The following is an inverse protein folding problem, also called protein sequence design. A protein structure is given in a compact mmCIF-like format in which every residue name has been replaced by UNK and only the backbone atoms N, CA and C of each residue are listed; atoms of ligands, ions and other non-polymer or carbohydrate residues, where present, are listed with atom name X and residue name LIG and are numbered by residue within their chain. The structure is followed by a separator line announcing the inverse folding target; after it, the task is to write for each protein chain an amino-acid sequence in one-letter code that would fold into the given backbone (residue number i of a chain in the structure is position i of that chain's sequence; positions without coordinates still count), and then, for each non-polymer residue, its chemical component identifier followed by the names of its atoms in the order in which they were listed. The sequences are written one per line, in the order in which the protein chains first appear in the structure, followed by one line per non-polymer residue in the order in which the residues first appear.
data_IF_657698098435
#
_entry.id   IF_657698098435
#
_cell.length_a   1.000
_cell.length_b   1.000
_cell.length_c   1.000
_cell.angle_alpha   90.00
_cell.angle_beta   90.00
_cell.angle_gamma   90.00
#
_symmetry.space_group_name_H-M   'P 1'
#
loop_
_entity.id
_entity.type
_entity.pdbx_description
1 polymer ?
#
# COMPACT_ATOMS: atom_id res chain seq x y z
N UNK A 1 6.25 -23.31 47.79
CA UNK A 1 8.23 -22.94 48.43
C UNK A 1 8.70 -23.90 47.34
N UNK A 2 9.61 -23.15 46.73
CA UNK A 2 10.52 -22.37 47.16
C UNK A 2 11.26 -21.67 45.29
N UNK A 3 11.30 -20.66 45.48
CA UNK A 3 12.38 -19.61 44.81
C UNK A 3 12.85 -20.20 43.77
N UNK A 4 13.24 -19.66 42.62
CA UNK A 4 14.43 -18.95 42.23
C UNK A 4 13.78 -17.97 41.02
N UNK A 5 14.30 -16.40 40.97
CA UNK A 5 13.78 -15.65 40.36
C UNK A 5 15.38 -15.15 40.00
N UNK A 6 15.57 -15.60 37.93
CA UNK A 6 16.32 -15.58 37.44
C UNK A 6 16.78 -14.13 37.47
N UNK A 7 17.61 -13.42 37.98
CA UNK A 7 18.26 -11.90 37.86
C UNK A 7 18.43 -11.90 36.49
N UNK A 8 18.04 -10.97 35.49
CA UNK A 8 18.68 -10.41 34.45
C UNK A 8 19.27 -9.98 34.61
N UNK A 9 20.95 -10.65 34.49
CA UNK A 9 21.81 -9.69 34.36
C UNK A 9 22.51 -8.67 33.19
N UNK A 10 21.86 -7.43 33.54
CA UNK A 10 22.09 -6.58 32.78
C UNK A 10 23.40 -6.80 31.65
N UNK A 11 22.98 -7.18 30.73
CA UNK A 11 24.36 -6.79 29.39
C UNK A 11 24.28 -5.68 28.96
N UNK A 12 25.65 -5.75 28.61
CA UNK A 12 26.42 -4.34 27.94
C UNK A 12 25.43 -4.09 26.24
N UNK A 13 25.06 -4.97 25.72
CA UNK A 13 24.11 -4.49 24.89
C UNK A 13 22.46 -3.72 25.24
N UNK A 14 22.27 -4.65 26.62
CA UNK A 14 21.22 -4.07 26.91
C UNK A 14 21.11 -2.24 27.53
N UNK A 15 22.43 -1.86 27.76
CA UNK A 15 23.01 -0.90 28.46
C UNK A 15 23.01 0.38 27.02
N UNK A 16 23.72 -0.42 25.87
CA UNK A 16 23.78 0.29 24.29
C UNK A 16 22.36 0.70 24.14
N UNK A 17 21.60 -0.32 24.12
CA UNK A 17 19.88 0.07 23.16
C UNK A 17 19.08 1.06 24.28
N UNK A 18 19.68 0.89 25.53
CA UNK A 18 18.63 1.91 26.22
C UNK A 18 19.14 3.09 26.33
N UNK A 19 20.71 3.49 26.45
CA UNK A 19 20.90 4.66 25.84
C UNK A 19 20.52 5.23 24.48
N UNK A 20 20.60 4.07 23.45
CA UNK A 20 20.21 4.72 21.75
C UNK A 20 18.59 4.93 22.41
N UNK A 21 17.46 4.36 22.75
CA UNK A 21 16.30 4.92 23.24
C UNK A 21 16.18 6.07 23.86
N UNK A 22 17.02 5.91 24.66
CA UNK A 22 16.76 7.37 25.36
C UNK A 22 17.16 8.53 24.99
N UNK A 23 18.30 8.99 24.12
CA UNK A 23 19.05 9.45 23.14
C UNK A 23 18.00 9.81 22.14
N UNK A 24 17.64 8.97 21.18
CA UNK A 24 16.85 9.08 19.99
C UNK A 24 14.89 10.33 20.61
N UNK A 25 14.91 9.64 21.58
CA UNK A 25 13.49 9.73 22.62
C UNK A 25 14.03 11.35 22.79
N UNK A 26 15.03 12.08 23.36
CA UNK A 26 15.65 13.09 23.84
C UNK A 26 15.67 13.91 22.76
N UNK A 27 16.04 13.64 21.30
CA UNK A 27 16.58 14.34 20.07
C UNK A 27 15.50 14.55 19.58
N UNK A 28 14.13 13.42 20.05
CA UNK A 28 12.80 13.89 18.95
C UNK A 28 12.05 15.00 19.84
N UNK A 29 12.09 14.94 21.25
CA UNK A 29 11.83 15.74 22.31
C UNK A 29 12.37 17.47 22.33
N UNK A 30 13.05 16.98 21.91
CA UNK A 30 14.13 18.66 21.99
C UNK A 30 13.49 18.93 20.46
N UNK A 31 14.22 18.29 19.75
CA UNK A 31 14.10 19.32 18.12
C UNK A 31 12.69 19.10 17.91
N UNK A 32 11.24 18.54 18.05
CA UNK A 32 10.08 19.24 18.48
C UNK A 32 9.75 20.15 19.14
N UNK A 33 10.00 20.43 19.94
CA UNK A 33 9.81 21.46 21.52
C UNK A 33 10.77 23.43 20.39
N UNK A 34 11.56 22.44 20.00
CA UNK A 34 13.10 23.82 19.29
C UNK A 34 11.81 24.17 18.19
N UNK A 35 11.26 23.26 17.15
CA UNK A 35 10.42 23.27 16.00
C UNK A 35 9.31 24.26 16.13
N UNK A 36 8.46 23.72 17.47
CA UNK A 36 7.45 24.81 17.68
C UNK A 36 7.17 26.15 18.33
N UNK A 37 8.33 26.20 19.01
CA UNK A 37 8.46 27.33 19.96
C UNK A 37 9.41 28.64 18.77
N UNK A 38 10.03 28.14 17.71
CA UNK A 38 10.68 29.08 16.87
C UNK A 38 9.40 29.54 16.03
N UNK A 39 8.24 29.30 16.11
CA UNK A 39 7.25 30.22 15.11
C UNK A 39 7.31 30.00 13.68
N UNK A 40 8.66 29.13 13.16
CA UNK A 40 8.79 28.94 12.23
C UNK A 40 7.39 28.84 10.81
N UNK A 41 6.93 28.25 11.63
CA UNK A 41 5.41 27.50 10.45
C UNK A 41 4.45 27.73 11.50
N UNK A 42 3.23 28.39 10.19
CA UNK A 42 2.16 28.82 10.33
C UNK A 42 1.19 28.04 11.09
N UNK A 43 -0.17 27.88 12.13
CA UNK A 43 -0.51 26.49 12.21
C UNK A 43 -1.64 25.99 10.94
N UNK A 44 -1.32 26.70 9.80
CA UNK A 44 -2.00 26.20 8.48
C UNK A 44 -1.22 24.71 8.00
N UNK A 45 0.22 25.44 8.50
CA UNK A 45 1.17 24.23 7.96
C UNK A 45 1.02 22.85 8.41
N UNK A 46 0.38 23.05 10.05
CA UNK A 46 0.64 21.82 10.50
C UNK A 46 -0.79 21.09 10.25
N UNK A 47 -1.91 21.70 9.76
CA UNK A 47 -2.98 20.80 9.32
C UNK A 47 -2.93 20.23 7.78
N UNK A 48 -1.58 21.28 7.24
CA UNK A 48 -1.60 20.79 5.63
C UNK A 48 -0.92 19.52 5.79
N UNK A 49 0.21 19.20 6.84
CA UNK A 49 0.95 18.54 7.05
C UNK A 49 -0.16 17.00 7.68
N UNK A 50 -0.86 17.41 8.54
CA UNK A 50 -1.68 15.96 8.84
C UNK A 50 -3.02 15.54 7.27
N UNK A 51 -3.19 16.23 6.54
CA UNK A 51 -4.16 16.20 5.54
C UNK A 51 -3.07 15.28 4.51
N UNK A 52 -2.55 15.68 4.49
CA UNK A 52 -0.99 15.02 3.76
C UNK A 52 -0.11 13.52 4.36
N UNK A 53 -0.26 13.48 5.31
CA UNK A 53 0.08 12.32 6.29
C UNK A 53 -1.24 11.10 6.10
N UNK A 54 -2.57 12.20 6.24
CA UNK A 54 -3.49 11.21 6.52
C UNK A 54 -3.83 10.42 4.70
N UNK A 55 -3.61 11.43 3.54
CA UNK A 55 -3.61 10.90 2.34
C UNK A 55 -2.88 9.77 2.42
N UNK A 56 -1.69 10.24 2.40
CA UNK A 56 -0.25 9.03 2.96
C UNK A 56 -0.82 7.68 3.14
N UNK A 57 -1.13 7.64 4.36
CA UNK A 57 -1.86 6.68 5.14
C UNK A 57 -2.66 5.85 4.71
N UNK A 58 -3.61 6.13 4.07
CA UNK A 58 -4.66 5.94 3.34
C UNK A 58 -4.41 4.98 2.22
N UNK A 59 -3.20 5.49 1.16
CA UNK A 59 -2.81 4.49 0.43
C UNK A 59 -2.12 3.31 1.23
N UNK A 60 -0.69 3.85 2.03
CA UNK A 60 -0.97 2.58 3.17
C UNK A 60 -1.60 1.46 3.42
N UNK A 61 -3.03 2.03 4.10
CA UNK A 61 -4.34 1.28 4.81
C UNK A 61 -4.40 0.26 3.47
N UNK A 62 -4.41 1.09 2.34
CA UNK A 62 -5.32 0.23 0.66
C UNK A 62 -4.60 -1.22 1.13
N UNK A 63 -3.38 -0.69 0.77
CA UNK A 63 -2.10 -1.42 0.51
C UNK A 63 -2.16 -2.59 1.82
N UNK A 64 -2.14 -2.20 2.82
CA UNK A 64 -2.24 -3.62 4.01
C UNK A 64 -3.58 -4.28 4.18
N UNK A 65 -4.71 -3.37 3.42
CA UNK A 65 -6.01 -4.22 3.12
C UNK A 65 -5.73 -5.22 2.30
N UNK A 66 -5.36 -4.77 1.29
CA UNK A 66 -5.39 -6.15 0.28
C UNK A 66 -4.42 -7.13 0.74
N UNK A 67 -3.00 -7.08 1.23
CA UNK A 67 -2.46 -7.92 1.62
C UNK A 67 -3.18 -8.91 2.69
N UNK A 68 -3.88 -8.28 3.53
CA UNK A 68 -4.67 -8.91 4.63
C UNK A 68 -5.40 -9.95 4.34
N UNK A 69 -6.33 -9.13 3.35
CA UNK A 69 -7.60 -10.16 2.60
C UNK A 69 -6.95 -11.44 2.08
N UNK A 70 -5.68 -11.43 1.20
CA UNK A 70 -5.39 -12.17 0.42
C UNK A 70 -5.05 -13.31 1.51
N UNK A 71 -3.91 -12.89 2.18
CA UNK A 71 -3.61 -14.04 2.98
C UNK A 71 -4.45 -14.49 4.18
N UNK A 72 -5.68 -13.68 4.28
CA UNK A 72 -7.00 -14.31 5.31
C UNK A 72 -7.52 -15.18 4.75
N UNK A 73 -7.43 -15.86 2.87
CA UNK A 73 -8.19 -16.20 2.12
C UNK A 73 -7.46 -17.20 1.51
N UNK A 74 -6.09 -17.10 0.97
CA UNK A 74 -5.51 -18.33 0.84
C UNK A 74 -4.44 -18.75 1.92
N UNK A 75 -4.37 -18.37 2.73
CA UNK A 75 -3.45 -18.22 3.95
C UNK A 75 -1.92 -19.04 3.82
N UNK A 76 -1.62 -18.40 2.74
CA UNK A 76 -0.38 -18.25 2.25
C UNK A 76 0.19 -16.80 2.31
N UNK A 77 2.15 -16.87 2.30
CA UNK A 77 2.21 -15.65 2.29
C UNK A 77 2.77 -14.97 1.39
N UNK A 78 2.31 -13.75 0.90
CA UNK A 78 2.26 -13.42 -0.89
C UNK A 78 3.05 -12.34 -0.90
N UNK A 79 4.92 -12.55 -1.24
CA UNK A 79 5.23 -11.62 -1.34
C UNK A 79 5.59 -10.68 -2.38
N UNK A 80 4.76 -11.22 -3.78
CA UNK A 80 4.74 -10.41 -5.12
C UNK A 80 3.52 -9.84 -4.96
N UNK A 81 2.65 -9.08 -4.15
CA UNK A 81 1.28 -8.51 -3.63
C UNK A 81 1.77 -7.12 -4.34
N UNK A 82 3.05 -6.35 -4.00
CA UNK A 82 3.51 -5.41 -4.07
C UNK A 82 3.90 -5.19 -5.50
N UNK A 83 4.50 -6.42 -6.27
CA UNK A 83 5.04 -6.41 -7.46
C UNK A 83 3.59 -6.20 -8.55
N UNK A 84 2.47 -7.26 -7.85
CA UNK A 84 1.03 -6.94 -8.84
C UNK A 84 0.59 -5.46 -8.53
N UNK A 85 0.31 -4.45 -7.85
CA UNK A 85 0.46 -2.94 -7.82
C UNK A 85 1.09 -2.42 -8.25
N UNK A 86 2.65 -3.00 -8.60
CA UNK A 86 3.49 -2.24 -9.34
C UNK A 86 3.45 -2.50 -10.94
N UNK A 87 2.73 -3.50 -11.43
CA UNK A 87 2.33 -3.68 -12.44
C UNK A 87 1.40 -2.94 -13.34
N UNK A 88 0.27 -3.10 -12.56
CA UNK A 88 -0.96 -1.97 -13.10
C UNK A 88 -1.28 -0.47 -12.74
N UNK A 89 0.02 -0.03 -11.97
CA UNK A 89 0.67 1.03 -11.46
C UNK A 89 1.77 1.56 -13.16
N UNK A 90 2.30 0.72 -13.60
CA UNK A 90 2.98 1.10 -14.52
C UNK A 90 2.20 1.21 -15.75
N UNK A 91 1.54 0.34 -15.80
CA UNK A 91 0.80 -0.10 -16.98
C UNK A 91 -0.85 1.43 -17.28
N UNK A 92 -0.92 1.75 -16.25
CA UNK A 92 -2.08 3.04 -16.11
C UNK A 92 -0.79 3.92 -16.12
N UNK A 93 0.28 4.10 -15.78
CA UNK A 93 1.27 5.35 -16.25
C UNK A 93 1.50 5.55 -17.40
N UNK A 94 1.45 4.09 -18.46
CA UNK A 94 1.92 4.10 -20.30
C UNK A 94 0.32 4.80 -20.74
N UNK A 95 -0.48 4.52 -19.95
CA UNK A 95 -1.50 4.65 -20.61
C UNK A 95 -2.30 6.43 -20.46
N UNK A 96 -1.55 6.61 -19.07
CA UNK A 96 -1.88 7.81 -19.14
C UNK A 96 -0.99 9.15 -20.02
N UNK A 97 0.53 8.30 -19.89
CA UNK A 97 1.45 8.78 -21.39
C UNK A 97 0.81 8.94 -22.41
N UNK A 98 0.37 7.87 -23.36
CA UNK A 98 -0.31 7.88 -24.33
C UNK A 98 -1.39 9.06 -24.22
N UNK A 99 -2.54 8.73 -23.56
CA UNK A 99 -3.05 9.75 -23.30
C UNK A 99 -3.24 11.04 -23.38
N UNK A 100 -1.80 11.23 -22.72
CA UNK A 100 -1.36 12.70 -23.27
C UNK A 100 -1.32 13.11 -24.23
N UNK A 101 0.19 12.35 -24.90
CA UNK A 101 0.00 12.47 -26.47
C UNK A 101 -0.97 13.02 -27.24
N UNK A 102 -2.03 12.68 -27.42
CA UNK A 102 -3.10 12.36 -27.88
C UNK A 102 -4.00 13.97 -27.56
N UNK A 103 -3.83 14.80 -26.18
CA UNK A 103 -4.40 15.61 -25.99
C UNK A 103 -5.81 15.47 -25.18
N UNK A 104 -6.12 13.90 -25.25
CA UNK A 104 -7.70 13.45 -24.97
C UNK A 104 -7.67 13.59 -23.45
N UNK A 105 -6.44 13.65 -22.19
CA UNK A 105 -6.36 13.66 -21.12
C UNK A 105 -6.40 15.02 -20.48
N UNK A 106 -6.14 16.03 -21.06
CA UNK A 106 -6.82 17.26 -20.85
C UNK A 106 -8.40 17.53 -21.19
N UNK A 107 -8.62 17.29 -22.40
CA UNK A 107 -10.66 17.74 -22.93
C UNK A 107 -11.17 16.85 -22.48
N UNK A 108 -10.87 15.52 -21.45
CA UNK A 108 -12.19 15.20 -20.83
C UNK A 108 -11.38 14.13 -19.48
N UNK A 109 -11.01 14.96 -18.55
CA UNK A 109 -10.34 14.60 -17.52
C UNK A 109 -11.27 13.28 -16.23
N UNK A 110 -12.55 13.64 -16.34
CA UNK A 110 -13.28 12.61 -15.43
C UNK A 110 -13.12 11.16 -16.51
N UNK A 111 -13.40 10.80 -17.81
CA UNK A 111 -13.07 9.84 -18.31
C UNK A 111 -11.53 9.27 -18.48
N UNK A 112 -10.86 10.20 -18.52
CA UNK A 112 -9.44 9.41 -18.24
C UNK A 112 -9.48 8.77 -16.94
N UNK A 113 -9.73 9.53 -16.11
CA UNK A 113 -9.29 8.74 -14.56
C UNK A 113 -9.60 7.63 -14.86
N UNK A 114 -10.96 7.29 -14.88
CA UNK A 114 -11.85 6.09 -15.06
C UNK A 114 -11.05 4.83 -15.80
N UNK A 115 -10.55 5.28 -17.00
CA UNK A 115 -10.25 4.73 -18.39
C UNK A 115 -8.51 3.77 -17.83
N UNK A 116 -7.75 5.15 -16.71
CA UNK A 116 -6.67 4.93 -15.77
C UNK A 116 -6.82 3.77 -14.19
N UNK A 117 -7.88 3.97 -13.97
CA UNK A 117 -8.89 2.89 -12.74
C UNK A 117 -8.69 1.55 -13.49
N UNK A 118 -9.47 1.62 -14.26
CA UNK A 118 -9.64 0.24 -15.25
C UNK A 118 -8.62 -0.13 -15.73
N UNK A 119 -7.92 0.24 -16.19
CA UNK A 119 -6.00 -0.15 -16.90
C UNK A 119 -5.35 -0.97 -15.82
N UNK A 120 -5.41 -0.01 -14.83
CA UNK A 120 -4.78 -0.22 -13.33
C UNK A 120 -4.74 -2.05 -13.06
N UNK A 121 -6.32 -1.91 -12.66
CA UNK A 121 -7.44 -2.65 -12.25
C UNK A 121 -7.36 -3.89 -12.83
N UNK A 122 -7.64 -3.65 -14.38
CA UNK A 122 -7.55 -5.06 -15.65
C UNK A 122 -6.30 -5.62 -15.40
N UNK A 123 -5.17 -5.31 -15.58
CA UNK A 123 -3.78 -5.12 -15.15
C UNK A 123 -3.06 -6.07 -13.74
N UNK A 124 -3.36 -6.14 -12.55
CA UNK A 124 -3.18 -6.10 -11.46
C UNK A 124 -3.84 -7.45 -11.58
N UNK A 125 -5.39 -7.25 -11.69
CA UNK A 125 -5.95 -8.80 -11.88
C UNK A 125 -5.40 -9.80 -12.85
N UNK A 126 -4.78 -9.52 -13.78
CA UNK A 126 -4.34 -10.53 -15.43
C UNK A 126 -2.79 -11.09 -14.18
N UNK A 127 -2.51 -10.34 -13.65
CA UNK A 127 -1.33 -10.60 -13.33
C UNK A 127 -1.10 -11.31 -12.37
N UNK A 128 -1.72 -10.83 -11.18
CA UNK A 128 -2.93 -11.61 -10.41
C UNK A 128 -3.10 -13.27 -10.58
N UNK A 129 -3.72 -13.43 -11.64
CA UNK A 129 -4.29 -14.72 -11.44
C UNK A 129 -3.26 -15.79 -12.61
N UNK A 130 -2.62 -14.67 -13.55
CA UNK A 130 -1.34 -15.66 -13.87
C UNK A 130 -0.42 -16.21 -12.59
N UNK A 131 -0.30 -15.54 -11.49
CA UNK A 131 0.92 -15.49 -10.48
C UNK A 131 -0.22 -17.15 -9.77
N UNK A 132 -1.37 -16.61 -9.06
CA UNK A 132 -2.10 -17.54 -8.97
C UNK A 132 -2.10 -18.74 -9.57
N UNK A 133 -2.12 -18.88 -10.56
CA UNK A 133 -2.47 -20.40 -12.19
C UNK A 133 -1.45 -21.01 -12.10
N UNK A 134 -0.21 -20.34 -12.32
CA UNK A 134 1.25 -20.82 -12.83
C UNK A 134 2.06 -21.11 -11.44
N UNK A 135 1.68 -20.46 -10.64
CA UNK A 135 2.94 -20.11 -9.15
C UNK A 135 1.80 -21.15 -8.07
N UNK A 136 0.99 -20.65 -7.77
CA UNK A 136 0.35 -20.72 -6.31
C UNK A 136 -0.56 -22.05 -6.02
N UNK A 137 -1.16 -22.10 -7.30
CA UNK A 137 -2.67 -23.10 -7.33
C UNK A 137 -1.89 -24.27 -7.46
N UNK A 138 -0.59 -24.18 -7.90
CA UNK A 138 0.21 -25.58 -7.73
C UNK A 138 0.65 -26.01 -6.43
N UNK A 139 1.36 -24.84 -5.72
CA UNK A 139 1.50 -25.47 -4.44
C UNK A 139 0.70 -24.92 -3.50
N UNK A 140 -0.93 -25.62 -3.15
CA UNK A 140 -1.72 -25.34 -2.39
C UNK A 140 -1.50 -26.76 -0.89
N UNK A 141 -0.78 -27.72 -1.56
CA UNK A 141 -0.89 -28.65 -0.48
C UNK A 141 0.64 -28.70 -0.19
N UNK A 142 1.76 -28.19 -0.75
CA UNK A 142 2.95 -27.84 0.04
C UNK A 142 3.41 -27.40 1.14
N UNK A 143 4.22 -27.69 1.96
CA UNK A 143 4.84 -27.46 2.83
C UNK A 143 4.75 -25.52 2.58
N UNK A 144 4.81 -25.17 3.92
CA UNK A 144 4.45 -23.89 3.66
C UNK A 144 5.96 -23.27 3.04
N UNK A 145 7.09 -23.52 3.89
CA UNK A 145 8.44 -23.04 3.15
C UNK A 145 8.38 -22.92 1.80
N UNK A 146 7.90 -24.09 0.80
CA UNK A 146 7.67 -24.30 -0.35
C UNK A 146 7.13 -23.08 -1.15
N UNK A 147 6.26 -22.75 -0.40
CA UNK A 147 5.09 -21.54 -1.08
C UNK A 147 6.15 -20.37 -0.71
N UNK A 148 6.56 -20.17 0.37
CA UNK A 148 7.27 -19.27 0.63
C UNK A 148 8.12 -18.69 -0.29
N UNK A 149 8.90 -19.64 -0.42
CA UNK A 149 10.18 -19.50 -1.80
C UNK A 149 9.67 -19.18 -3.17
N UNK A 150 8.67 -19.91 -3.36
CA UNK A 150 7.58 -19.53 -4.83
C UNK A 150 7.41 -18.32 -5.01
N UNK A 151 6.82 -17.71 -3.35
CA UNK A 151 6.66 -16.27 -3.73
C UNK A 151 7.46 -15.11 -3.67
N UNK A 152 8.78 -15.20 -2.96
CA UNK A 152 9.85 -14.28 -3.01
C UNK A 152 10.01 -15.00 -4.33
N UNK A 153 10.36 -15.78 -5.43
CA UNK A 153 10.85 -15.78 -6.08
C UNK A 153 9.71 -15.13 -7.82
N UNK A 154 8.82 -15.42 -7.32
CA UNK A 154 7.59 -14.75 -8.03
C UNK A 154 8.09 -13.02 -8.32
N UNK A 155 7.89 -12.39 -7.00
CA UNK A 155 8.03 -11.00 -6.67
C UNK A 155 9.17 -10.76 -7.53
N UNK A 156 10.46 -10.96 -6.71
CA UNK A 156 11.60 -11.09 -7.83
C UNK A 156 11.42 -11.36 -9.26
N UNK A 157 10.73 -12.56 -9.92
CA UNK A 157 10.24 -12.50 -11.60
C UNK A 157 9.88 -11.12 -11.91
N UNK A 158 8.82 -10.93 -11.32
CA UNK A 158 8.11 -9.62 -11.66
C UNK A 158 9.10 -7.99 -11.70
N UNK A 159 9.57 -7.72 -10.64
CA UNK A 159 10.41 -7.00 -10.42
C UNK A 159 11.33 -6.62 -11.45
N UNK A 160 12.21 -7.60 -11.58
CA UNK A 160 13.02 -7.30 -12.42
C UNK A 160 12.64 -7.44 -14.22
N UNK A 161 11.32 -8.20 -14.49
CA UNK A 161 10.78 -8.49 -15.66
C UNK A 161 10.52 -6.90 -16.23
N UNK A 162 9.71 -6.08 -14.74
CA UNK A 162 9.48 -4.42 -15.37
C UNK A 162 11.14 -3.77 -15.16
N UNK A 163 11.82 -4.05 -14.88
CA UNK A 163 13.19 -3.31 -14.64
C UNK A 163 13.44 -3.48 -15.71
N UNK A 164 13.72 -4.85 -16.52
CA UNK A 164 14.43 -4.81 -17.82
C UNK A 164 13.42 -4.24 -18.65
N UNK A 165 12.09 -4.13 -18.71
CA UNK A 165 11.34 -3.58 -19.95
C UNK A 165 11.58 -2.23 -19.64
N UNK A 166 11.29 -1.58 -18.56
CA UNK A 166 11.09 0.00 -18.53
C UNK A 166 12.29 0.63 -17.57
N UNK A 167 13.28 0.24 -17.28
CA UNK A 167 14.42 0.54 -16.06
C UNK A 167 13.99 1.08 -14.98
N UNK A 168 15.04 1.07 -13.89
CA UNK A 168 14.85 1.81 -12.68
C UNK A 168 14.40 3.29 -11.92
N UNK A 169 14.28 4.00 -13.17
CA UNK A 169 13.75 5.42 -13.43
C UNK A 169 12.92 5.46 -12.79
N UNK A 170 12.28 6.84 -11.82
CA UNK A 170 11.45 7.19 -11.42
C UNK A 170 10.50 7.79 -12.72
N UNK A 171 9.51 7.08 -12.52
CA UNK A 171 7.85 7.62 -13.69
C UNK A 171 7.24 8.23 -12.91
N UNK A 172 6.45 9.30 -13.27
CA UNK A 172 5.95 10.21 -12.55
C UNK A 172 4.66 10.69 -13.19
N UNK A 173 3.70 10.19 -13.21
CA UNK A 173 2.64 10.58 -13.96
C UNK A 173 2.05 11.88 -14.45
N UNK A 174 1.78 12.22 -15.55
CA UNK A 174 1.72 13.24 -16.20
C UNK A 174 0.77 14.27 -15.50
N UNK A 175 0.94 15.62 -15.20
CA UNK A 175 0.29 16.38 -14.84
C UNK A 175 -1.19 17.12 -15.43
N UNK A 176 -1.96 16.92 -14.94
CA UNK A 176 -3.67 17.37 -15.58
C UNK A 176 -4.21 17.95 -14.63
N UNK A 177 -4.67 19.26 -15.13
CA UNK A 177 -5.38 20.08 -14.63
C UNK A 177 -6.45 20.00 -13.31
N UNK A 178 -7.42 19.45 -13.54
CA UNK A 178 -8.20 18.61 -12.40
C UNK A 178 -8.01 17.96 -11.18
N UNK A 179 -6.99 17.31 -11.39
CA UNK A 179 -5.75 16.65 -10.06
C UNK A 179 -4.94 17.19 -9.46
N UNK A 180 -4.46 18.07 -10.50
CA UNK A 180 -2.70 18.72 -9.85
C UNK A 180 -3.40 20.51 -9.33
N UNK A 181 -4.84 20.59 -9.31
CA UNK A 181 -5.19 21.76 -8.64
C UNK A 181 -5.00 21.92 -6.81
N UNK A 182 -4.75 23.33 -6.67
CA UNK A 182 -4.71 23.25 -4.99
C UNK A 182 -6.16 24.02 -4.65
N UNK A 183 -6.75 23.18 -3.58
CA UNK A 183 -7.59 23.99 -2.81
C UNK A 183 -7.06 25.16 -1.78
N UNK A 184 -7.25 26.07 -1.64
CA UNK A 184 -7.32 26.89 -0.40
C UNK A 184 -8.77 27.09 0.68
N UNK A 185 -8.23 26.48 1.21
CA UNK A 185 -9.26 27.10 2.73
C UNK A 185 -8.60 28.48 3.71
N UNK A 186 -8.97 29.24 3.10
CA UNK A 186 -8.13 30.28 3.77
C UNK A 186 -6.31 30.51 3.98
N UNK A 187 -5.83 29.91 4.84
CA UNK A 187 -4.45 30.07 5.24
C UNK A 187 -4.47 28.30 5.04
N UNK A 188 -4.66 27.10 4.61
CA UNK A 188 -4.45 26.00 4.50
C UNK A 188 -4.35 25.74 3.07
N UNK A 189 -3.77 25.19 2.61
CA UNK A 189 -3.38 25.03 1.08
C UNK A 189 -3.65 23.37 0.86
N UNK A 190 -4.42 22.64 0.19
CA UNK A 190 -4.21 21.65 0.52
C UNK A 190 -4.35 20.78 -0.92
N UNK A 191 -3.87 19.81 -1.50
CA UNK A 191 -3.41 19.12 -2.99
C UNK A 191 -5.19 18.36 -3.17
N UNK A 192 -5.72 18.71 -4.64
CA UNK A 192 -6.85 17.56 -4.91
C UNK A 192 -7.08 16.16 -5.01
N UNK A 193 -4.97 15.84 -5.38
CA UNK A 193 -4.67 14.57 -5.35
C UNK A 193 -4.92 13.64 -4.00
N UNK A 194 -4.65 14.88 -3.32
CA UNK A 194 -4.82 14.42 -1.28
C UNK A 194 -6.44 13.87 -0.70
N UNK A 195 -7.02 14.30 -1.19
CA UNK A 195 -8.76 14.25 -1.12
C UNK A 195 -9.26 12.88 -1.31
N UNK A 196 -8.77 13.29 -3.53
CA UNK A 196 -9.46 12.32 -3.63
C UNK A 196 -8.78 11.01 -3.73
N UNK A 197 -7.42 10.88 -3.08
CA UNK A 197 -6.75 9.59 -2.55
C UNK A 197 -7.40 8.99 -1.18
N UNK A 198 -8.07 10.27 -0.32
CA UNK A 198 -8.11 9.97 1.04
C UNK A 198 -9.91 8.94 0.90
N UNK A 199 -10.15 10.12 0.00
CA UNK A 199 -11.71 9.58 -0.70
C UNK A 199 -11.68 8.02 -1.36
N UNK A 200 -11.12 8.30 -2.09
CA UNK A 200 -10.54 6.50 -2.82
C UNK A 200 -10.86 5.59 -2.13
N UNK A 201 -9.68 6.05 -1.16
CA UNK A 201 -9.35 4.73 0.00
C UNK A 201 -10.84 4.52 0.94
N UNK A 202 -11.36 5.50 1.26
CA UNK A 202 -12.93 5.32 2.30
C UNK A 202 -13.51 4.14 1.29
N UNK A 203 -14.14 4.76 0.15
CA UNK A 203 -15.05 3.74 -0.71
C UNK A 203 -14.58 2.66 -0.92
N UNK A 204 -13.26 2.07 -1.41
CA UNK A 204 -13.09 1.03 -1.65
C UNK A 204 -12.36 0.44 -0.43
N UNK A 205 -12.29 0.58 0.92
CA UNK A 205 -12.51 -0.27 1.78
C UNK A 205 -13.59 -0.53 2.41
N UNK A 206 -14.52 0.58 2.24
CA UNK A 206 -16.01 0.51 2.62
C UNK A 206 -17.01 -0.55 1.65
N UNK A 207 -16.68 -0.38 0.17
CA UNK A 207 -16.87 -1.79 -0.69
C UNK A 207 -17.08 -3.13 -0.73
N UNK A 208 -14.88 -2.99 -0.41
CA UNK A 208 -14.74 -4.40 0.15
C UNK A 208 -15.39 -5.10 0.81
N UNK A 209 -15.54 -3.80 2.24
CA UNK A 209 -15.80 -4.47 3.50
C UNK A 209 -17.50 -5.03 3.24
N UNK A 210 -18.12 -4.33 2.48
CA UNK A 210 -19.62 -4.65 2.02
C UNK A 210 -19.46 -6.18 1.07
N UNK A 211 -18.43 -5.84 0.35
CA UNK A 211 -18.60 -7.16 -0.53
C UNK A 211 -18.17 -8.71 0.05
N UNK A 212 -17.21 -8.70 1.03
CA UNK A 212 -16.85 -9.58 2.10
C UNK A 212 -18.07 -9.62 2.87
N UNK A 213 -18.83 -8.89 3.58
CA UNK A 213 -19.40 -9.26 4.85
C UNK A 213 -20.86 -9.82 4.43
N UNK A 214 -21.17 -8.90 3.01
CA UNK A 214 -22.43 -8.65 3.00
C UNK A 214 -22.93 -9.29 1.62
N UNK A 215 -22.10 -9.86 0.85
CA UNK A 215 -22.36 -10.93 -0.38
C UNK A 215 -22.46 -12.42 -0.59
N UNK A 216 -23.17 -13.19 -1.18
CA UNK A 216 -22.97 -14.89 -1.34
C UNK A 216 -21.18 -14.88 -1.33
N UNK A 217 -20.72 -14.70 -2.40
CA UNK A 217 -19.69 -15.15 -2.42
C UNK A 217 -18.35 -14.84 -1.47
N UNK A 218 -18.94 -13.50 -0.79
CA UNK A 218 -17.89 -12.72 0.31
C UNK A 218 -18.19 -13.78 1.37
N UNK A 219 -19.20 -14.77 1.49
CA UNK A 219 -20.14 -15.76 2.67
C UNK A 219 -19.16 -16.88 2.46
N UNK A 220 -19.12 -17.46 0.97
CA UNK A 220 -18.61 -18.69 0.46
C UNK A 220 -16.73 -18.25 0.77
N UNK A 221 -16.31 -17.19 0.27
CA UNK A 221 -14.87 -17.05 0.85
C UNK A 221 -14.53 -17.59 2.25
N UNK A 222 -14.90 -16.41 2.98
CA UNK A 222 -14.51 -16.98 4.58
C UNK A 222 -15.22 -18.09 4.88
N UNK A 223 -16.37 -19.05 4.79
CA UNK A 223 -16.50 -20.44 4.68
C UNK A 223 -15.04 -21.28 4.31
N UNK A 224 -14.57 -21.20 2.97
CA UNK A 224 -13.35 -21.89 2.94
C UNK A 224 -12.43 -21.50 3.47
N UNK A 225 -12.03 -20.24 3.84
CA UNK A 225 -10.97 -19.80 4.31
C UNK A 225 -10.84 -20.62 6.11
N UNK A 226 -12.11 -20.87 6.79
CA UNK A 226 -12.19 -21.95 8.00
C UNK A 226 -12.16 -23.01 8.03
N UNK A 227 -12.31 -23.91 6.86
CA UNK A 227 -12.10 -25.06 6.75
C UNK A 227 -11.51 -25.49 5.45
N UNK A 228 -10.30 -25.11 4.95
CA UNK A 228 -9.76 -25.65 3.82
C UNK A 228 -9.62 -26.68 3.29
N UNK A 229 -10.13 -27.92 4.19
CA UNK A 229 -9.97 -29.47 4.23
C UNK A 229 -11.30 -29.77 3.81
N UNK A 230 -12.12 -29.48 4.05
CA UNK A 230 -13.52 -29.51 3.61
C UNK A 230 -13.87 -29.31 2.07
N UNK A 231 -13.44 -27.75 1.37
CA UNK A 231 -13.71 -27.61 0.26
C UNK A 231 -12.52 -27.80 -0.75
N UNK A 232 -11.67 -28.93 -0.56
CA UNK A 232 -10.37 -29.08 -1.67
C UNK A 232 -10.90 -30.61 -1.96
#
# INVERSE_FOLDING_TARGET
MTSLQKSKRVSWVSIILWVLRVTVIALVIYGSTVTLSSGKYAPSSWISLLIAGLAQGSIYALIALGYSLVYGIMLMINFAHGEVYMAGAFVSFFVADALEQSGFLQAQPLVTIFILLLSAMATSTLVALILERVAYRKLQNAPRMISLITAIGASFFLQYTFRGFFGSGFKAYPEFGAMWGRWTFGSVTVQVVQIVVAMAAILMMGGLYWFVEKTKTGKSMRAVSEDKEIAS
#
